data_IF_967352126734
#
_entry.id   IF_967352126734
#
_cell.length_a   1.000
_cell.length_b   1.000
_cell.length_c   1.000
_cell.angle_alpha   90.00
_cell.angle_beta   90.00
_cell.angle_gamma   90.00
#
_symmetry.space_group_name_H-M   'P 1'
#
loop_
_entity.id
_entity.type
_entity.pdbx_description
1 polymer ?
#
# COMPACT_ATOMS: atom_id res chain seq x y z
N UNK A 1 -9.42 19.41 -47.25
CA UNK A 1 -8.58 20.28 -46.29
C UNK A 1 -9.60 20.22 -45.00
N UNK A 2 -9.93 18.95 -44.48
CA UNK A 2 -10.76 18.96 -43.23
C UNK A 2 -10.86 17.48 -42.11
N UNK A 3 -9.51 16.69 -42.38
CA UNK A 3 -9.68 15.68 -42.17
C UNK A 3 -8.41 15.63 -40.61
N UNK A 4 -7.79 16.70 -40.45
CA UNK A 4 -6.40 17.01 -39.84
C UNK A 4 -7.10 17.85 -38.44
N UNK A 5 -8.10 18.66 -38.59
CA UNK A 5 -8.17 19.40 -37.74
C UNK A 5 -8.96 19.04 -36.51
N UNK A 6 -9.66 17.67 -37.11
CA UNK A 6 -10.53 17.03 -36.23
C UNK A 6 -9.69 15.90 -35.39
N UNK A 7 -8.28 15.46 -35.16
CA UNK A 7 -7.35 14.53 -34.20
C UNK A 7 -7.02 15.53 -33.70
N UNK A 8 -6.38 16.88 -33.60
CA UNK A 8 -6.00 17.54 -32.63
C UNK A 8 -6.98 18.03 -31.31
N UNK A 9 -8.56 17.99 -31.79
CA UNK A 9 -9.41 18.41 -30.86
C UNK A 9 -10.10 16.94 -29.88
N UNK A 10 -9.67 15.89 -30.44
CA UNK A 10 -9.56 14.95 -29.93
C UNK A 10 -8.25 13.82 -28.79
N UNK A 11 -7.44 14.32 -29.33
CA UNK A 11 -5.88 14.73 -28.60
C UNK A 11 -5.69 15.79 -27.84
N UNK A 12 -6.34 16.68 -27.72
CA UNK A 12 -6.74 17.54 -26.89
C UNK A 12 -7.37 17.10 -25.23
N UNK A 13 -8.80 16.54 -25.73
CA UNK A 13 -9.92 16.25 -25.44
C UNK A 13 -9.30 14.95 -24.49
N UNK A 14 -8.34 14.08 -24.86
CA UNK A 14 -7.66 12.50 -24.44
C UNK A 14 -6.47 13.06 -23.08
N UNK A 15 -5.98 14.37 -23.66
CA UNK A 15 -5.24 14.94 -22.81
C UNK A 15 -5.63 15.21 -21.12
N UNK A 16 -6.82 16.30 -21.76
CA UNK A 16 -7.31 17.08 -20.59
C UNK A 16 -7.57 16.24 -19.52
N UNK A 17 -8.71 14.97 -20.30
CA UNK A 17 -9.13 13.34 -19.35
C UNK A 17 -8.45 12.97 -18.62
N UNK A 18 -7.26 12.62 -18.85
CA UNK A 18 -5.73 12.55 -18.12
C UNK A 18 -5.46 13.04 -17.23
N UNK A 19 -5.14 15.15 -17.39
CA UNK A 19 -5.11 15.65 -16.63
C UNK A 19 -6.17 15.61 -15.79
N UNK A 20 -7.34 15.74 -15.29
CA UNK A 20 -8.82 15.82 -14.86
C UNK A 20 -8.26 14.29 -13.69
N UNK A 21 -8.14 13.29 -13.98
CA UNK A 21 -7.47 12.04 -13.52
C UNK A 21 -6.48 12.16 -12.62
N UNK A 22 -5.56 12.81 -13.37
CA UNK A 22 -4.21 12.97 -12.31
C UNK A 22 -4.56 13.41 -11.13
N UNK A 23 -5.60 14.94 -11.36
CA UNK A 23 -5.92 15.70 -10.16
C UNK A 23 -6.81 15.19 -8.67
N UNK A 24 -6.75 13.79 -8.90
CA UNK A 24 -7.52 12.78 -7.77
C UNK A 24 -6.38 13.76 -6.63
N UNK A 25 -7.16 15.06 -5.89
CA UNK A 25 -6.50 15.38 -4.75
C UNK A 25 -5.39 14.90 -4.10
N UNK A 26 -3.88 14.57 -4.04
CA UNK A 26 -3.06 14.12 -3.54
C UNK A 26 -3.43 14.29 -1.91
N UNK A 27 -3.90 13.03 -1.75
CA UNK A 27 -4.79 13.42 0.22
C UNK A 27 -3.99 12.69 1.19
N UNK A 28 -3.14 14.11 2.13
CA UNK A 28 -2.98 13.36 3.12
C UNK A 28 -2.81 11.74 4.09
N UNK A 29 -2.36 11.16 4.30
CA UNK A 29 -2.79 9.96 4.89
C UNK A 29 -3.29 10.33 6.67
N UNK A 30 -4.42 9.73 7.16
CA UNK A 30 -5.37 10.31 7.70
C UNK A 30 -4.42 9.60 9.39
N UNK A 31 -4.46 9.76 10.71
CA UNK A 31 -3.71 9.47 11.85
C UNK A 31 -4.17 7.57 12.02
N UNK A 32 -5.67 7.80 11.29
CA UNK A 32 -6.07 6.47 11.60
C UNK A 32 -7.55 6.36 10.50
N UNK A 33 -7.07 4.74 9.87
CA UNK A 33 -8.24 4.55 8.73
C UNK A 33 -7.77 3.07 8.47
N UNK A 34 -8.37 2.56 7.42
CA UNK A 34 -8.74 1.33 7.19
C UNK A 34 -8.10 1.38 5.73
N UNK A 35 -7.07 0.15 5.33
CA UNK A 35 -6.53 0.18 4.16
C UNK A 35 -7.21 -1.60 3.15
N UNK A 36 -7.79 -1.09 2.11
CA UNK A 36 -8.44 -2.34 1.53
C UNK A 36 -7.40 -2.77 0.93
N UNK A 37 -7.32 -4.48 0.58
CA UNK A 37 -6.27 -4.91 -0.17
C UNK A 37 -7.39 -5.89 -0.53
N UNK A 38 -7.05 -6.73 -1.56
CA UNK A 38 -7.75 -7.84 -2.62
C UNK A 38 -6.39 -9.05 -2.61
N UNK A 39 -6.86 -9.96 -1.70
CA UNK A 39 -5.33 -11.10 -2.51
C UNK A 39 -6.17 -11.51 -3.91
N UNK A 40 -4.79 -12.52 -4.46
CA UNK A 40 -5.20 -12.86 -5.91
C UNK A 40 -6.02 -13.95 -6.03
N UNK A 41 -6.31 -14.52 -4.88
CA UNK A 41 -7.38 -15.48 -4.85
C UNK A 41 -8.94 -14.77 -4.62
N UNK A 42 -9.18 -13.97 -4.22
CA UNK A 42 -10.13 -12.98 -4.42
C UNK A 42 -10.56 -12.73 -2.92
N UNK A 43 -9.87 -13.21 -1.77
CA UNK A 43 -9.88 -12.75 -0.45
C UNK A 43 -9.87 -11.42 -0.06
N UNK A 44 -10.64 -10.39 0.20
CA UNK A 44 -10.99 -9.19 0.80
C UNK A 44 -10.18 -8.82 2.13
N UNK A 45 -9.54 -8.43 2.34
CA UNK A 45 -9.26 -7.69 3.75
C UNK A 45 -9.38 -6.26 3.69
N UNK A 46 -9.59 -5.74 4.86
CA UNK A 46 -10.04 -4.72 5.54
C UNK A 46 -8.92 -4.26 6.57
N UNK A 47 -7.65 -3.98 6.31
CA UNK A 47 -6.60 -3.62 7.19
C UNK A 47 -6.50 -2.24 7.96
N UNK A 48 -6.06 -2.36 9.19
CA UNK A 48 -6.38 -1.22 9.73
C UNK A 48 -4.94 -0.50 9.88
N UNK A 49 -5.03 0.90 9.51
CA UNK A 49 -3.92 1.48 9.05
C UNK A 49 -3.32 2.47 10.74
N UNK A 50 -2.62 2.38 11.61
CA UNK A 50 -2.05 3.61 12.32
C UNK A 50 -1.14 4.06 11.80
N UNK A 51 -1.22 5.38 11.92
CA UNK A 51 -0.04 6.30 10.73
C UNK A 51 0.25 7.52 12.19
N UNK A 52 1.79 7.05 12.47
CA UNK A 52 2.58 8.19 13.79
C UNK A 52 3.99 8.23 12.80
N UNK A 53 3.90 8.56 11.63
CA UNK A 53 4.66 9.16 11.14
C UNK A 53 4.96 11.09 11.46
N UNK A 54 6.13 11.40 11.88
CA UNK A 54 6.14 12.33 12.14
C UNK A 54 5.93 13.70 10.77
N UNK A 55 6.06 13.42 9.82
CA UNK A 55 6.29 13.77 7.95
C UNK A 55 4.82 13.62 7.71
N UNK A 56 4.00 14.12 6.97
CA UNK A 56 2.67 13.76 6.57
C UNK A 56 3.24 13.41 5.30
N UNK A 57 2.48 12.25 5.36
CA UNK A 57 2.70 11.73 3.67
C UNK A 57 1.89 11.26 3.10
N UNK A 58 1.72 11.40 1.51
CA UNK A 58 0.25 11.12 0.63
C UNK A 58 -0.40 10.02 0.90
N UNK A 59 -1.12 9.29 1.17
CA UNK A 59 -1.57 7.98 1.24
C UNK A 59 -1.78 7.13 0.16
N UNK A 60 -1.53 7.30 -1.27
CA UNK A 60 -1.57 6.70 -1.99
C UNK A 60 -0.32 6.34 -2.24
N UNK A 61 1.15 6.81 -1.56
CA UNK A 61 2.30 6.59 -1.73
C UNK A 61 2.80 5.40 -0.50
N UNK A 62 1.42 5.86 1.20
CA UNK A 62 1.64 5.12 2.00
C UNK A 62 0.79 3.32 1.10
N UNK A 63 -0.19 3.46 0.44
CA UNK A 63 -1.23 2.53 -0.05
C UNK A 63 0.08 1.32 -0.67
N UNK A 64 1.28 2.12 -1.89
CA UNK A 64 2.29 1.32 -2.26
C UNK A 64 3.15 1.39 -1.58
N UNK A 65 3.55 1.25 -0.27
CA UNK A 65 4.08 0.35 0.89
C UNK A 65 3.63 -0.08 0.90
N UNK A 66 2.43 -0.37 1.13
CA UNK A 66 1.74 -1.27 1.93
C UNK A 66 1.36 -2.23 0.97
N UNK A 67 1.51 -2.39 -0.17
CA UNK A 67 0.83 -3.57 -1.47
C UNK A 67 2.59 -4.11 -0.93
N UNK A 68 3.76 -3.44 -1.60
CA UNK A 68 4.97 -3.65 -0.92
C UNK A 68 5.28 -4.85 0.05
N UNK A 69 5.21 -4.14 1.15
CA UNK A 69 5.11 -4.88 2.37
C UNK A 69 3.99 -6.28 2.74
N UNK A 70 3.18 -5.86 2.28
CA UNK A 70 2.23 -7.30 2.34
C UNK A 70 2.78 -8.24 0.88
N UNK A 71 2.98 -8.08 -0.16
CA UNK A 71 3.93 -8.96 -0.78
C UNK A 71 4.96 -9.46 -0.33
N UNK A 72 6.24 -8.59 0.18
CA UNK A 72 6.93 -9.43 1.05
C UNK A 72 6.79 -10.43 1.95
N UNK A 73 6.15 -10.13 2.78
CA UNK A 73 5.85 -10.81 3.97
C UNK A 73 4.78 -12.08 4.06
N UNK A 74 3.76 -11.67 2.89
CA UNK A 74 3.13 -13.04 2.23
C UNK A 74 4.16 -14.11 2.08
N UNK A 75 5.21 -13.80 0.70
CA UNK A 75 6.67 -14.85 0.55
C UNK A 75 7.25 -15.15 1.20
N UNK A 76 7.39 -14.08 2.48
CA UNK A 76 8.80 -14.32 3.73
C UNK A 76 7.46 -15.70 4.85
N UNK A 77 6.14 -15.48 4.87
CA UNK A 77 5.36 -16.42 5.57
C UNK A 77 5.53 -17.66 5.35
N UNK A 78 5.54 -18.10 4.14
CA UNK A 78 5.68 -19.49 2.98
C UNK A 78 3.69 -19.56 3.32
N UNK A 79 3.02 -18.95 4.10
CA UNK A 79 1.91 -19.59 4.32
C UNK A 79 0.73 -19.01 3.43
N UNK A 80 0.39 -18.64 1.88
CA UNK A 80 -0.30 -17.59 0.88
C UNK A 80 -1.77 -17.71 1.52
N UNK A 81 -2.14 -19.18 1.82
CA UNK A 81 -3.85 -19.64 1.66
C UNK A 81 -3.97 -19.17 3.17
N UNK A 82 -3.08 -19.04 4.33
CA UNK A 82 -3.78 -18.91 5.15
C UNK A 82 -3.00 -17.50 5.81
N UNK A 83 -2.64 -16.97 5.14
CA UNK A 83 -2.31 -15.32 5.34
C UNK A 83 -3.21 -14.41 5.58
N UNK A 84 -3.39 -14.34 6.94
CA UNK A 84 -4.57 -13.01 7.20
C UNK A 84 -3.34 -11.40 8.03
N UNK A 85 -3.34 -10.00 7.02
CA UNK A 85 -2.99 -9.42 7.51
C UNK A 85 -4.11 -8.46 8.53
N UNK A 86 -3.56 -7.78 9.72
CA UNK A 86 -4.71 -7.41 10.63
C UNK A 86 -4.17 -5.75 10.65
N UNK A 87 -3.30 -5.38 10.88
CA UNK A 87 -2.69 -4.03 11.37
C UNK A 87 -1.43 -3.80 10.63
N UNK A 88 -1.51 -2.28 10.12
CA UNK A 88 -0.28 -1.49 10.20
C UNK A 88 -0.15 -0.74 10.92
N UNK A 89 1.52 -0.23 11.69
CA UNK A 89 1.33 0.79 12.30
C UNK A 89 3.03 1.33 11.78
N UNK A 90 2.58 2.17 11.43
CA UNK A 90 3.99 3.40 11.11
C UNK A 90 4.40 4.22 12.23
N UNK A 91 5.68 4.25 11.96
CA UNK A 91 6.43 5.23 12.98
C UNK A 91 7.64 5.91 12.53
N UNK A 92 8.70 6.98 12.77
CA UNK A 92 9.43 7.46 12.41
C UNK A 92 10.72 7.29 13.06
N UNK A 93 11.94 6.69 13.00
CA UNK A 93 12.91 6.72 12.82
C UNK A 93 14.16 7.28 13.18
N UNK A 94 13.54 8.70 12.82
CA UNK A 94 14.98 10.16 12.68
C UNK A 94 15.56 10.34 11.14
N UNK A 95 16.04 8.96 10.39
CA UNK A 95 16.31 9.17 9.49
C UNK A 95 15.43 8.26 8.55
N UNK A 96 14.38 7.08 8.85
CA UNK A 96 13.71 6.31 7.97
C UNK A 96 12.65 6.30 8.79
N UNK A 97 11.60 6.12 7.81
CA UNK A 97 10.09 5.37 8.10
C UNK A 97 9.97 3.94 8.28
N UNK A 98 9.66 3.22 9.77
CA UNK A 98 9.30 2.03 9.63
C UNK A 98 7.86 1.97 9.61
N UNK A 99 7.69 0.57 9.03
CA UNK A 99 6.08 0.20 9.43
C UNK A 99 6.39 -1.25 10.04
N UNK A 100 5.50 -1.82 11.04
CA UNK A 100 5.02 -2.65 11.47
C UNK A 100 3.86 -3.47 11.07
N UNK A 101 4.20 -4.54 10.38
CA UNK A 101 2.72 -5.39 10.23
C UNK A 101 2.34 -6.45 10.77
N UNK A 102 1.11 -6.46 11.72
CA UNK A 102 0.99 -7.81 12.53
C UNK A 102 -0.31 -8.54 11.30
N UNK A 103 0.20 -9.78 11.91
CA UNK A 103 -0.64 -10.74 10.41
C UNK A 103 -0.65 -11.97 11.16
N UNK A 104 -1.48 -12.74 11.08
CA UNK A 104 -2.11 -14.20 11.56
C UNK A 104 -1.68 -15.38 10.21
N UNK A 105 -1.84 -16.51 10.55
CA UNK A 105 -1.60 -17.51 9.78
C UNK A 105 -2.27 -18.86 10.56
N UNK A 106 -2.71 -20.01 9.81
CA UNK A 106 -2.85 -21.24 10.44
C UNK A 106 -1.64 -22.11 10.33
N UNK A 107 -1.31 -22.95 11.25
CA UNK A 107 0.25 -24.08 10.74
C UNK A 107 -0.42 -25.31 10.30
N UNK A 108 0.34 -26.30 10.06
CA UNK A 108 -0.52 -27.62 9.79
C UNK A 108 -0.96 -28.45 10.21
N UNK A 109 -1.57 -27.89 11.66
CA UNK A 109 -1.93 -27.89 12.67
C UNK A 109 -3.69 -27.27 12.90
N UNK A 110 -3.92 -26.21 11.87
CA UNK A 110 -4.96 -25.42 12.04
C UNK A 110 -4.76 -24.92 13.44
N UNK A 111 -3.79 -24.51 13.57
CA UNK A 111 -3.88 -23.91 15.10
C UNK A 111 -3.11 -22.00 14.28
N UNK A 112 -4.19 -21.08 14.54
CA UNK A 112 -3.60 -19.50 14.99
C UNK A 112 -2.31 -19.47 14.97
N UNK A 113 -1.56 -19.05 13.74
CA UNK A 113 0.03 -18.08 14.55
C UNK A 113 -0.09 -16.87 14.29
N UNK A 114 0.42 -16.09 15.11
CA UNK A 114 0.72 -14.50 14.98
C UNK A 114 2.19 -13.85 15.10
N UNK A 115 2.32 -13.27 13.80
CA UNK A 115 3.43 -13.16 13.35
C UNK A 115 3.49 -11.12 13.11
N UNK A 116 4.28 -11.04 13.11
CA UNK A 116 5.19 -9.64 13.11
C UNK A 116 6.29 -9.12 12.02
N UNK A 117 5.81 -8.30 11.17
CA UNK A 117 7.20 -8.17 10.34
C UNK A 117 7.38 -6.53 10.72
N UNK A 118 8.92 -6.21 10.44
CA UNK A 118 9.05 -4.73 10.29
C UNK A 118 10.32 -4.55 9.17
N UNK A 119 9.72 -3.26 8.19
CA UNK A 119 10.29 -2.70 7.27
C UNK A 119 10.32 -1.50 7.01
N UNK A 120 11.71 -0.71 6.93
CA UNK A 120 11.94 0.33 6.36
C UNK A 120 11.22 0.42 4.90
N UNK A 121 11.10 1.81 5.10
CA UNK A 121 10.39 2.31 3.77
C UNK A 121 10.94 4.06 3.63
N UNK A 122 11.08 4.47 2.55
CA UNK A 122 11.99 6.05 2.31
C UNK A 122 10.16 6.74 2.09
N UNK A 123 10.63 8.37 1.81
CA UNK A 123 9.54 8.90 1.68
C UNK A 123 9.00 8.96 0.14
N UNK A 124 9.78 8.04 -0.75
CA UNK A 124 9.53 7.90 -2.21
C UNK A 124 8.50 6.68 -2.26
N UNK A 125 8.24 6.01 -1.59
CA UNK A 125 7.67 4.70 -1.17
C UNK A 125 8.57 3.53 -1.71
N UNK A 126 10.18 3.50 -1.40
CA UNK A 126 10.42 2.13 -1.97
C UNK A 126 10.43 1.79 -0.44
N UNK A 127 10.31 0.09 -0.44
CA UNK A 127 10.32 -0.42 0.48
C UNK A 127 11.28 -1.78 1.01
N UNK A 128 12.40 -1.32 1.50
CA UNK A 128 13.51 -1.77 2.04
C UNK A 128 13.51 -3.19 2.76
N UNK A 129 14.37 -4.45 3.05
CA UNK A 129 14.58 -5.69 3.38
C UNK A 129 13.94 -5.83 4.91
N UNK A 130 12.88 -6.42 5.17
CA UNK A 130 12.62 -7.23 6.40
C UNK A 130 13.67 -6.81 7.49
N UNK A 131 13.33 -5.90 8.35
CA UNK A 131 14.45 -6.33 9.73
C UNK A 131 13.84 -6.90 11.00
N UNK A 132 14.82 -7.60 11.22
CA UNK A 132 14.75 -9.15 11.81
C UNK A 132 14.83 -8.29 13.59
#
# INVERSE_FOLDING_TARGET
MLRRSYCFVLIFFMVSLSFLSAQETQKMAPTNYSFEWMKANGDEYEILVENNLENEMIQKLLERVYMQILLKSLMSSRNFETFNPEKFTLYSDGKSNISKLDFSFLDDQNEEQKRTHYYLFDYSGNVFNQIK
#
